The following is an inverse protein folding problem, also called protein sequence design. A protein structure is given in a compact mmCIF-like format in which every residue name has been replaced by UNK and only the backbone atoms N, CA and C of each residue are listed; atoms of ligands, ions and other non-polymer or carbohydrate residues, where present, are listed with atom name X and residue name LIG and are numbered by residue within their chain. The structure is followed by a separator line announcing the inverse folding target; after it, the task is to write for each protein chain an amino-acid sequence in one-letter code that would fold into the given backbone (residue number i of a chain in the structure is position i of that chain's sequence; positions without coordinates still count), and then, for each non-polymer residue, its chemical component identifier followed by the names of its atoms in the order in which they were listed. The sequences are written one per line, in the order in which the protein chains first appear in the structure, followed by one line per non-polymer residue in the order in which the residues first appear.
data_IF_662793998781
#
_entry.id   IF_662793998781
#
_cell.length_a   1.000
_cell.length_b   1.000
_cell.length_c   1.000
_cell.angle_alpha   90.00
_cell.angle_beta   90.00
_cell.angle_gamma   90.00
#
_symmetry.space_group_name_H-M   'P 1'
#
loop_
_entity.id
_entity.type
_entity.pdbx_description
1 polymer ?
#
# COMPACT_ATOMS: atom_id res chain seq x y z
N UNK A 1 -12.66 5.33 27.23
CA UNK A 1 -12.08 4.74 25.96
C UNK A 1 -11.29 3.82 26.06
N UNK A 2 -10.20 3.79 26.89
CA UNK A 2 -9.10 2.76 26.87
C UNK A 2 -9.98 1.46 27.72
N UNK A 3 -11.60 1.47 27.92
CA UNK A 3 -11.40 0.48 28.72
C UNK A 3 -12.08 -0.89 27.51
N UNK A 4 -12.72 0.16 26.40
CA UNK A 4 -13.06 -0.69 25.01
C UNK A 4 -11.48 -1.27 24.78
N UNK A 5 -10.50 -1.17 24.44
CA UNK A 5 -8.82 -1.54 24.04
C UNK A 5 -8.93 -2.60 25.05
N UNK A 6 -8.59 -2.46 26.50
CA UNK A 6 -8.72 -3.31 27.29
C UNK A 6 -9.56 -4.49 27.47
N UNK A 7 -11.09 -4.72 27.06
CA UNK A 7 -11.81 -5.18 27.22
C UNK A 7 -12.05 -6.01 25.64
N UNK A 8 -11.97 -5.68 25.28
CA UNK A 8 -11.24 -5.91 23.88
C UNK A 8 -9.98 -6.81 23.15
N UNK A 9 -9.36 -6.68 24.21
CA UNK A 9 -7.93 -7.36 24.07
C UNK A 9 -7.08 -6.76 22.59
N UNK A 10 -8.03 -6.17 21.76
CA UNK A 10 -7.48 -5.86 20.32
C UNK A 10 -5.43 -4.93 20.99
N UNK A 11 -4.70 -5.35 20.09
CA UNK A 11 -3.38 -4.80 20.26
C UNK A 11 -3.04 -4.85 19.04
N UNK A 12 -2.13 -3.57 18.82
CA UNK A 12 -1.07 -3.55 17.48
C UNK A 12 -0.32 -5.01 17.33
N UNK A 13 -0.38 -5.58 16.07
CA UNK A 13 0.30 -7.26 15.48
C UNK A 13 1.65 -7.02 15.20
N UNK A 14 2.89 -7.45 15.91
CA UNK A 14 4.27 -7.40 15.67
C UNK A 14 4.64 -8.20 14.37
N UNK A 15 3.26 -9.04 13.70
CA UNK A 15 4.06 -9.29 12.91
C UNK A 15 3.36 -8.38 11.76
N UNK A 16 2.91 -7.71 11.77
CA UNK A 16 1.98 -6.95 11.17
C UNK A 16 2.55 -5.55 10.13
N UNK A 17 4.10 -5.38 10.14
CA UNK A 17 4.83 -4.17 9.92
C UNK A 17 4.14 -3.56 8.48
N UNK A 18 3.22 -3.85 8.15
CA UNK A 18 2.60 -2.91 7.07
C UNK A 18 1.17 -3.09 6.83
N UNK A 19 0.46 -2.04 6.76
CA UNK A 19 -1.18 -1.64 6.42
C UNK A 19 -1.26 -2.35 8.36
N UNK A 20 -0.61 -1.97 9.30
CA UNK A 20 -0.65 -2.75 10.52
C UNK A 20 -2.26 -1.82 11.46
N UNK A 21 -2.15 -0.72 11.02
CA UNK A 21 -3.45 0.56 11.86
C UNK A 21 -4.53 0.03 10.81
N UNK A 22 -4.92 -0.41 9.63
CA UNK A 22 -5.37 -0.58 8.91
C UNK A 22 -6.16 -2.19 9.44
N UNK A 23 -5.14 -3.27 10.02
CA UNK A 23 -5.37 -4.40 10.18
C UNK A 23 -6.11 -3.74 11.84
N UNK A 24 -5.88 -3.17 12.03
CA UNK A 24 -5.95 -3.45 13.71
C UNK A 24 -7.42 -2.16 14.05
N UNK A 25 -7.82 -1.41 12.75
CA UNK A 25 -9.40 -1.04 12.81
C UNK A 25 -10.35 -2.06 12.25
N UNK A 26 -9.69 -2.78 11.60
CA UNK A 26 -10.86 -3.95 11.36
C UNK A 26 -11.22 -5.07 12.07
N UNK A 27 -9.89 -5.27 13.39
CA UNK A 27 -10.56 -6.16 14.44
C UNK A 27 -10.88 -5.12 15.36
N UNK A 28 -10.49 -3.66 15.41
CA UNK A 28 -11.44 -3.04 16.45
C UNK A 28 -12.98 -2.51 16.49
N UNK A 29 -13.67 -2.44 14.83
CA UNK A 29 -15.02 -2.50 14.60
C UNK A 29 -15.66 -3.23 14.93
N UNK A 30 -15.55 -4.51 14.89
CA UNK A 30 -16.87 -5.41 15.59
C UNK A 30 -17.19 -4.71 16.79
N UNK A 31 -16.63 -4.05 17.95
CA UNK A 31 -16.94 -3.84 19.13
C UNK A 31 -17.25 -2.13 19.24
N UNK A 32 -16.98 -1.73 18.05
CA UNK A 32 -17.53 -0.04 17.95
C UNK A 32 -19.44 -0.10 17.61
N UNK A 33 -19.85 0.50 19.15
CA UNK A 33 -20.98 0.64 18.56
C UNK A 33 -21.41 1.56 17.91
N UNK A 34 -20.86 2.55 17.44
CA UNK A 34 -20.44 3.94 16.77
C UNK A 34 -19.94 4.61 16.15
N UNK A 35 -19.35 5.08 15.36
CA UNK A 35 -18.25 5.44 14.49
C UNK A 35 -18.59 6.95 14.08
N UNK A 36 -17.62 8.33 14.89
CA UNK A 36 -17.76 8.72 14.69
C UNK A 36 -16.96 9.91 13.41
N UNK A 37 -17.22 9.89 12.26
CA UNK A 37 -16.60 11.04 11.20
C UNK A 37 -16.81 12.31 11.04
N UNK A 38 -15.52 13.09 11.51
CA UNK A 38 -15.91 14.39 11.37
C UNK A 38 -15.29 15.29 10.11
N UNK A 39 -15.92 16.46 9.66
CA UNK A 39 -15.82 16.81 8.28
C UNK A 39 -14.37 17.78 8.22
N UNK A 40 -14.27 18.29 9.39
CA UNK A 40 -13.20 19.16 9.32
C UNK A 40 -11.71 17.81 9.73
N UNK A 41 -10.56 18.28 8.67
CA UNK A 41 -9.37 17.66 8.83
C UNK A 41 -8.95 17.82 10.32
N UNK A 42 -8.42 16.87 11.48
CA UNK A 42 -8.55 16.71 12.53
C UNK A 42 -6.89 16.68 12.81
N UNK A 43 -5.87 16.08 11.33
CA UNK A 43 -4.82 15.18 11.54
C UNK A 43 -4.18 15.63 10.39
N UNK A 44 -2.88 16.28 10.24
CA UNK A 44 -2.14 16.68 8.95
C UNK A 44 -1.28 15.84 8.91
N UNK A 45 -1.56 14.53 8.22
CA UNK A 45 -0.47 13.92 7.69
C UNK A 45 1.07 14.14 6.93
N UNK A 46 1.94 14.04 7.16
CA UNK A 46 3.07 14.82 6.31
C UNK A 46 3.95 13.29 5.65
N UNK A 47 3.35 13.21 4.42
CA UNK A 47 3.67 11.97 3.59
C UNK A 47 4.99 12.27 2.95
N UNK A 48 5.72 11.04 3.59
CA UNK A 48 7.24 11.24 3.54
C UNK A 48 7.19 10.66 1.88
N UNK A 49 8.00 11.41 0.99
CA UNK A 49 8.14 10.98 -0.74
C UNK A 49 9.05 9.72 -0.54
N UNK A 50 8.93 9.08 0.15
CA UNK A 50 10.15 7.78 0.46
C UNK A 50 9.73 6.92 0.34
N UNK A 51 8.84 6.65 -1.20
CA UNK A 51 8.70 5.22 -1.78
C UNK A 51 9.22 4.02 -1.70
N UNK A 52 10.28 4.21 -1.55
CA UNK A 52 11.34 3.27 -1.44
C UNK A 52 11.46 2.22 0.27
N UNK A 53 11.22 3.12 1.08
CA UNK A 53 11.14 2.72 2.02
C UNK A 53 9.90 1.70 2.23
N UNK A 54 8.40 2.31 1.62
CA UNK A 54 7.86 1.21 1.93
C UNK A 54 7.59 -0.08 0.86
N UNK A 55 8.62 0.24 -0.25
CA UNK A 55 8.91 -0.90 -0.97
C UNK A 55 9.91 -1.76 -0.19
N UNK A 56 10.45 -1.59 0.55
CA UNK A 56 11.41 -2.33 1.25
C UNK A 56 10.74 -3.27 2.39
N UNK A 57 9.78 -2.39 3.01
CA UNK A 57 8.92 -3.03 3.76
C UNK A 57 7.86 -4.30 2.91
N UNK A 58 7.51 -4.06 1.94
CA UNK A 58 6.75 -5.11 1.06
C UNK A 58 8.03 -6.37 0.54
N UNK A 59 8.96 -6.05 0.74
CA UNK A 59 10.08 -6.74 0.28
C UNK A 59 10.09 -8.04 1.46
N UNK A 60 10.05 -7.68 2.55
CA UNK A 60 10.25 -8.03 3.92
C UNK A 60 9.23 -9.57 3.93
N UNK A 61 7.94 -9.33 2.99
CA UNK A 61 6.98 -10.05 3.45
C UNK A 61 7.13 -11.49 2.32
N UNK A 62 7.58 -12.51 2.75
CA UNK A 62 7.96 -13.66 2.30
C UNK A 62 6.63 -13.80 0.79
N UNK A 63 5.49 -14.65 1.99
CA UNK A 63 4.04 -14.69 0.95
C UNK A 63 3.31 -13.54 1.19
N UNK A 64 3.00 -13.00 -0.12
CA UNK A 64 2.00 -11.85 0.58
C UNK A 64 0.51 -12.64 0.37
N UNK A 65 -0.02 -13.78 -0.17
CA UNK A 65 -1.03 -14.42 0.00
C UNK A 65 -1.49 -15.00 1.55
N UNK A 66 -0.15 -15.29 2.04
CA UNK A 66 -0.47 -15.61 3.32
C UNK A 66 -0.53 -14.64 4.25
N UNK A 67 0.02 -13.39 4.42
CA UNK A 67 0.23 -11.62 4.79
C UNK A 67 -1.23 -11.31 4.45
N UNK A 68 -2.29 -11.48 3.79
CA UNK A 68 -3.71 -11.19 3.60
C UNK A 68 -4.33 -11.64 4.58
N UNK A 69 -4.07 -12.94 5.13
CA UNK A 69 -5.06 -13.75 5.98
C UNK A 69 -5.68 -12.88 7.27
N UNK A 70 -5.14 -12.29 7.79
CA UNK A 70 -5.93 -11.33 9.22
C UNK A 70 -6.85 -10.75 8.35
N UNK A 71 -6.59 -9.92 6.74
CA UNK A 71 -7.13 -8.55 6.63
C UNK A 71 -9.12 -9.32 5.41
N UNK A 72 -7.76 -10.51 5.66
CA UNK A 72 -9.39 -11.45 4.96
C UNK A 72 -10.60 -11.78 6.17
N UNK A 73 -9.65 -12.29 7.25
CA UNK A 73 -11.03 -12.35 8.54
C UNK A 73 -11.47 -11.19 9.25
N UNK A 74 -10.61 -10.24 9.30
CA UNK A 74 -11.35 -9.08 9.34
C UNK A 74 -12.38 -8.51 8.90
N UNK A 75 -12.44 -8.48 7.46
CA UNK A 75 -13.31 -8.31 6.56
C UNK A 75 -14.52 -9.16 6.78
N UNK A 76 -14.17 -10.59 6.44
CA UNK A 76 -15.10 -11.53 6.44
C UNK A 76 -16.28 -11.02 8.20
N UNK A 77 -15.03 -10.84 9.31
CA UNK A 77 -16.03 -10.60 10.66
C UNK A 77 -17.06 -9.29 10.28
N UNK A 78 -17.05 -8.61 9.82
CA UNK A 78 -17.17 -7.41 9.08
C UNK A 78 -18.77 -7.42 8.30
N UNK A 79 -18.66 -8.93 7.99
CA UNK A 79 -19.36 -8.77 6.52
C UNK A 79 -19.14 -7.98 5.40
N UNK A 80 -17.89 -7.26 5.18
CA UNK A 80 -17.42 -6.53 3.62
C UNK A 80 -17.12 -7.85 2.71
N UNK A 81 -17.51 -7.63 1.54
CA UNK A 81 -17.25 -8.30 0.47
C UNK A 81 -15.73 -8.70 0.43
N UNK A 82 -15.56 -9.98 0.29
CA UNK A 82 -14.32 -10.34 -0.31
C UNK A 82 -13.45 -9.68 -1.08
N UNK A 83 -13.94 -8.84 -2.54
CA UNK A 83 -13.40 -8.04 -3.33
C UNK A 83 -12.05 -7.26 -2.72
N UNK A 84 -12.44 -6.66 -1.62
CA UNK A 84 -11.98 -5.71 -0.96
C UNK A 84 -10.70 -6.01 -0.11
N UNK A 85 -10.52 -7.43 -0.08
CA UNK A 85 -9.61 -8.34 0.27
C UNK A 85 -8.52 -8.43 -1.21
N UNK A 86 -9.22 -9.08 -2.31
CA UNK A 86 -8.54 -9.13 -3.78
C UNK A 86 -8.30 -7.66 -4.27
N UNK A 87 -8.56 -6.56 -3.76
CA UNK A 87 -8.45 -5.27 -4.17
C UNK A 87 -6.68 -4.66 -3.48
N UNK A 88 -6.58 -5.23 -2.20
CA UNK A 88 -5.77 -4.75 -1.10
C UNK A 88 -4.82 -6.08 -1.59
N UNK A 89 -4.44 -7.15 -1.86
CA UNK A 89 -3.55 -7.87 -2.53
C UNK A 89 -3.02 -7.45 -3.64
N UNK A 90 -4.34 -7.11 -4.60
CA UNK A 90 -3.52 -6.31 -6.13
C UNK A 90 -2.50 -5.47 -5.89
N UNK A 91 -3.19 -4.25 -5.06
CA UNK A 91 -2.34 -2.91 -4.31
C UNK A 91 -1.31 -3.37 -4.34
N UNK A 92 -0.99 -4.50 -3.38
CA UNK A 92 0.49 -4.43 -2.58
C UNK A 92 1.64 -5.38 -3.53
N UNK A 93 1.01 -5.83 -4.36
CA UNK A 93 1.29 -7.06 -5.32
C UNK A 93 1.87 -6.00 -6.44
N UNK A 94 1.07 -5.65 -6.77
CA UNK A 94 2.05 -4.08 -8.17
C UNK A 94 2.86 -3.08 -7.37
N UNK A 95 2.88 -2.76 -6.23
CA UNK A 95 3.91 -1.94 -5.54
C UNK A 95 4.82 -2.50 -5.34
N UNK A 96 4.54 -4.32 -4.95
CA UNK A 96 5.71 -5.10 -5.00
C UNK A 96 6.92 -5.02 -6.20
N UNK A 97 5.68 -5.50 -7.10
CA UNK A 97 6.66 -5.46 -8.88
C UNK A 97 7.27 -4.07 -8.98
N UNK A 98 6.83 -3.18 -8.43
CA UNK A 98 6.78 -1.81 -9.62
C UNK A 98 8.27 -1.83 -9.43
N UNK A 99 9.50 -1.73 -8.42
CA UNK A 99 10.48 -1.15 -7.81
C UNK A 99 11.55 -2.70 -8.15
N UNK A 100 11.09 -3.45 -8.67
CA UNK A 100 11.48 -5.41 -8.27
C UNK A 100 12.12 -5.41 -9.70
N UNK A 101 13.62 -6.17 -9.75
CA UNK A 101 14.03 -6.75 -11.17
C UNK A 101 13.33 -7.73 -12.09
N UNK A 102 13.37 -7.67 -13.10
CA UNK A 102 13.09 -9.01 -13.88
C UNK A 102 13.14 -10.45 -13.82
N UNK A 103 13.65 -10.95 -13.18
CA UNK A 103 14.19 -12.09 -12.05
C UNK A 103 12.75 -11.87 -10.99
N UNK A 104 13.35 -11.17 -10.42
CA UNK A 104 11.96 -10.96 -9.33
C UNK A 104 10.51 -10.76 -9.20
N UNK A 105 10.10 -10.04 -10.58
CA UNK A 105 8.91 -10.09 -11.37
C UNK A 105 8.56 -11.56 -11.75
N UNK A 106 9.48 -12.17 -12.35
CA UNK A 106 9.20 -13.86 -12.57
C UNK A 106 8.85 -14.23 -11.58
N UNK A 107 9.17 -14.38 -10.79
CA UNK A 107 9.37 -15.57 -9.54
C UNK A 107 7.95 -15.06 -8.75
N UNK A 108 7.53 -13.15 -8.04
CA UNK A 108 6.62 -13.60 -7.98
C UNK A 108 5.28 -13.41 -8.55
N UNK A 109 5.15 -13.42 -10.25
CA UNK A 109 4.16 -13.96 -10.59
C UNK A 109 4.10 -15.48 -10.98
N UNK A 110 5.17 -16.17 -11.05
CA UNK A 110 4.98 -17.81 -10.70
C UNK A 110 4.39 -17.94 -9.28
N UNK A 111 4.79 -17.47 -8.36
CA UNK A 111 4.44 -17.75 -6.60
C UNK A 111 2.62 -17.08 -6.93
N UNK A 112 2.20 -16.20 -7.30
CA UNK A 112 0.72 -15.89 -7.71
C UNK A 112 0.05 -16.90 -8.08
N UNK A 113 0.66 -17.26 -9.05
CA UNK A 113 -0.13 -18.18 -9.83
C UNK A 113 -0.51 -19.19 -9.66
N UNK A 114 0.59 -19.40 -8.36
CA UNK A 114 0.42 -21.17 -7.81
C UNK A 114 -0.43 -20.81 -6.22
N UNK A 115 -0.96 -19.27 -6.10
CA UNK A 115 -1.74 -18.95 -4.59
C UNK A 115 -3.07 -18.55 -4.84
N UNK A 116 -3.91 -18.29 -3.88
CA UNK A 116 -4.81 -18.12 -3.25
C UNK A 116 -5.40 -17.52 -4.52
N UNK A 117 -4.83 -16.35 -4.97
CA UNK A 117 -5.67 -15.07 -5.58
C UNK A 117 -5.40 -15.35 -7.20
N UNK A 118 -4.75 -16.26 -7.92
CA UNK A 118 -4.19 -16.81 -9.19
C UNK A 118 -5.21 -16.28 -10.00
N UNK A 119 -6.52 -16.41 -9.82
CA UNK A 119 -7.96 -15.71 -10.08
C UNK A 119 -7.49 -14.43 -11.06
N UNK A 120 -6.89 -13.48 -10.15
CA UNK A 120 -6.47 -11.82 -10.38
C UNK A 120 -5.76 -12.33 -11.60
N UNK A 121 -5.47 -11.64 -12.53
CA UNK A 121 -5.05 -12.19 -14.28
C UNK A 121 -3.40 -11.24 -14.12
N UNK A 122 -2.90 -11.38 -13.97
CA UNK A 122 -1.16 -10.15 -14.08
C UNK A 122 -0.64 -10.74 -15.78
N UNK A 123 -0.45 -9.40 -16.11
CA UNK A 123 0.30 -8.65 -17.69
C UNK A 123 1.37 -9.79 -17.20
N UNK A 124 1.87 -10.52 -18.54
CA UNK A 124 3.16 -10.83 -18.89
C UNK A 124 4.26 -9.83 -18.08
N UNK A 125 5.05 -10.55 -17.50
CA UNK A 125 6.12 -10.47 -16.46
C UNK A 125 7.24 -9.27 -17.14
N UNK A 126 7.33 -8.95 -19.06
CA UNK A 126 8.19 -8.55 -19.13
C UNK A 126 7.34 -7.29 -19.50
N UNK A 127 5.70 -6.52 -19.63
CA UNK A 127 5.27 -5.57 -19.51
C UNK A 127 4.88 -5.36 -18.40
N UNK A 128 5.63 -6.04 -17.09
CA UNK A 128 4.88 -5.55 -15.83
C UNK A 128 6.47 -4.38 -16.16
N UNK A 129 7.04 -5.52 -15.87
CA UNK A 129 9.10 -4.81 -15.96
C UNK A 129 9.19 -3.24 -17.00
N UNK A 130 8.82 -4.10 -18.20
CA UNK A 130 8.63 -2.30 -18.98
C UNK A 130 8.06 -1.14 -18.86
N UNK A 131 6.74 -1.05 -18.67
CA UNK A 131 5.95 -0.01 -18.05
C UNK A 131 6.30 -0.08 -16.41
N UNK A 132 6.98 -0.84 -15.36
CA UNK A 132 7.45 0.25 -13.89
C UNK A 132 8.58 0.85 -14.98
N UNK A 133 9.83 0.72 -15.42
CA UNK A 133 10.53 1.32 -15.78
C UNK A 133 10.31 2.39 -16.83
N UNK A 134 9.65 2.61 -17.74
CA UNK A 134 9.01 3.98 -18.10
C UNK A 134 8.81 5.26 -17.21
N UNK A 135 7.48 4.35 -16.20
CA UNK A 135 7.04 5.47 -15.52
C UNK A 135 8.42 5.78 -14.40
N UNK A 136 9.20 5.26 -13.96
CA UNK A 136 10.19 5.59 -13.06
C UNK A 136 11.28 6.54 -14.21
N UNK A 137 11.50 6.16 -15.54
CA UNK A 137 12.12 7.11 -15.63
C UNK A 137 11.34 8.77 -16.45
N UNK A 138 10.07 8.23 -15.75
CA UNK A 138 9.32 9.63 -16.43
C UNK A 138 9.16 10.61 -15.14
N UNK A 139 9.17 9.84 -14.16
CA UNK A 139 8.76 10.70 -12.55
C UNK A 139 10.72 11.13 -12.16
N UNK A 140 11.48 10.49 -12.74
CA UNK A 140 12.87 10.94 -12.51
C UNK A 140 13.27 12.41 -13.24
N UNK A 141 12.76 12.14 -14.85
CA UNK A 141 12.67 13.18 -15.76
C UNK A 141 11.60 14.53 -15.24
N UNK A 142 10.69 14.26 -14.80
CA UNK A 142 10.05 15.38 -14.38
C UNK A 142 10.61 15.87 -12.77
N UNK A 143 11.39 14.97 -12.04
CA UNK A 143 11.68 15.61 -10.69
C UNK A 143 13.27 16.67 -11.54
N UNK A 144 13.79 16.14 -12.51
CA UNK A 144 14.75 16.68 -12.59
C UNK A 144 14.43 18.19 -13.76
N UNK A 145 13.39 18.37 -14.33
CA UNK A 145 13.10 19.35 -14.44
C UNK A 145 12.64 20.30 -13.81
N UNK A 146 11.83 19.83 -12.71
CA UNK A 146 11.16 20.67 -11.72
C UNK A 146 11.95 21.22 -10.58
N UNK A 147 13.51 20.28 -10.01
CA UNK A 147 14.71 20.82 -9.68
C UNK A 147 15.45 21.66 -10.45
N UNK A 148 15.72 21.88 -11.65
CA UNK A 148 16.39 22.68 -12.78
C UNK A 148 16.12 23.99 -12.45
N UNK A 149 17.14 24.93 -12.12
CA UNK A 149 17.27 26.32 -11.71
C UNK A 149 16.18 26.83 -13.10
N UNK A 150 15.70 26.50 -13.63
CA UNK A 150 14.86 27.22 -14.80
C UNK A 150 13.43 27.67 -13.77
N UNK A 151 12.95 25.88 -13.62
CA UNK A 151 11.58 26.40 -12.95
C UNK A 151 11.74 26.66 -11.42
N UNK A 152 12.42 26.76 -11.00
CA UNK A 152 12.93 27.28 -9.73
C UNK A 152 12.36 29.04 -9.89
N UNK A 153 13.14 29.71 -10.99
CA UNK A 153 13.39 31.37 -10.88
C UNK A 153 11.85 31.68 -10.92
N UNK A 154 11.22 30.57 -12.29
CA UNK A 154 10.12 31.16 -12.93
C UNK A 154 8.53 30.78 -11.81
N UNK A 155 9.20 30.10 -10.76
CA UNK A 155 8.38 29.99 -9.68
C UNK A 155 8.35 31.04 -8.85
N UNK A 156 9.68 31.68 -8.52
CA UNK A 156 10.20 32.60 -7.52
C UNK A 156 9.75 34.04 -8.04
N UNK A 157 9.46 34.12 -9.33
CA UNK A 157 9.20 35.41 -10.24
C UNK A 157 7.88 35.43 -10.32
N UNK A 158 7.15 34.19 -9.94
CA UNK A 158 5.43 34.09 -10.12
C UNK A 158 4.93 34.40 -8.81
N UNK A 159 5.64 34.70 -7.57
CA UNK A 159 5.21 35.19 -6.55
C UNK A 159 5.45 36.45 -6.13
N UNK A 160 5.94 37.24 -6.98
CA UNK A 160 6.40 38.77 -6.57
C UNK A 160 5.64 39.27 -7.34
N UNK A 161 4.13 39.04 -8.33
CA UNK A 161 2.85 39.55 -8.66
C UNK A 161 1.78 39.03 -7.80
#
# INVERSE_FOLDING_TARGET
RSDLLKKCGTRFREDMFLMEDYLFVLELLPFCKEIYSLRKPIYRYRQAEDERSAYRRLQRIENLAEYMQPFEQGLKTLGIPCEHVENLYSMLLKQRMYYASFPEIRSLVAQHNRGKYCRLKQPHPLNIYLCSRLVQIRHKLAVAVKSSSFFRKDRADRKHD
#
